data_IF_669604041163
#
_entry.id   IF_669604041163
#
_cell.length_a   1.000
_cell.length_b   1.000
_cell.length_c   1.000
_cell.angle_alpha   90.00
_cell.angle_beta   90.00
_cell.angle_gamma   90.00
#
_symmetry.space_group_name_H-M   'P 1'
#
loop_
_entity.id
_entity.type
_entity.pdbx_description
1 polymer ?
#
# COMPACT_ATOMS: atom_id res chain seq x y z
N UNK A 1 5.09 17.29 -11.37
CA UNK A 1 4.12 16.72 -12.22
C UNK A 1 3.64 15.06 -11.21
N UNK A 2 2.85 15.46 -10.35
CA UNK A 2 2.82 14.48 -9.20
C UNK A 2 1.34 13.65 -9.60
N UNK A 3 1.78 12.62 -10.54
CA UNK A 3 0.65 12.04 -11.02
C UNK A 3 0.07 11.05 -10.13
N UNK A 4 -0.69 11.54 -9.43
CA UNK A 4 -1.27 10.59 -8.05
C UNK A 4 -2.48 10.04 -8.97
N UNK A 5 -2.60 8.65 -9.31
CA UNK A 5 -3.25 8.07 -10.36
C UNK A 5 -4.15 7.61 -9.34
N UNK A 6 -5.41 8.43 -9.60
CA UNK A 6 -6.96 7.73 -8.88
C UNK A 6 -7.44 6.33 -9.06
N UNK A 7 -6.57 5.31 -9.39
CA UNK A 7 -6.87 3.99 -9.74
C UNK A 7 -7.72 3.64 -9.00
N UNK A 8 -9.25 3.74 -8.60
CA UNK A 8 -10.31 3.27 -8.44
C UNK A 8 -9.86 1.72 -8.35
N UNK A 9 -9.27 1.18 -7.49
CA UNK A 9 -9.27 -0.40 -7.09
C UNK A 9 -10.57 -0.66 -6.86
N UNK A 10 -11.19 -1.48 -7.60
CA UNK A 10 -12.45 -2.69 -7.22
C UNK A 10 -11.69 -4.18 -7.21
N UNK A 11 -11.42 -3.62 -5.26
CA UNK A 11 -10.74 -5.06 -4.78
C UNK A 11 -11.99 -6.31 -4.55
N UNK A 12 -13.37 -5.97 -5.31
CA UNK A 12 -14.02 -7.18 -5.15
C UNK A 12 -14.04 -7.80 -6.57
N UNK A 13 -13.47 -7.52 -7.47
CA UNK A 13 -12.79 -8.53 -9.19
C UNK A 13 -11.93 -9.03 -8.82
N UNK A 14 -11.71 -10.60 -9.52
CA UNK A 14 -11.46 -11.52 -9.39
C UNK A 14 -9.61 -11.14 -10.30
N UNK A 15 -9.93 -9.65 -10.50
CA UNK A 15 -8.64 -9.26 -11.09
C UNK A 15 -7.42 -8.61 -10.07
N UNK A 16 -7.82 -8.55 -8.84
CA UNK A 16 -6.84 -8.27 -7.96
C UNK A 16 -6.81 -9.30 -6.96
N UNK A 17 -5.18 -9.26 -6.22
CA UNK A 17 -5.00 -9.85 -4.76
C UNK A 17 -4.25 -9.15 -4.13
N UNK A 18 -4.97 -9.17 -2.70
CA UNK A 18 -4.89 -8.77 -1.62
C UNK A 18 -4.25 -9.25 -0.43
N UNK A 19 -3.00 -8.43 -0.31
CA UNK A 19 -2.02 -9.21 0.62
C UNK A 19 -2.26 -8.27 2.20
N UNK A 20 -2.11 -8.70 3.27
CA UNK A 20 -2.67 -7.89 4.77
C UNK A 20 -1.35 -8.48 5.58
N UNK A 21 -0.16 -7.87 6.12
CA UNK A 21 0.68 -7.39 6.48
C UNK A 21 0.82 -6.86 8.06
N UNK A 22 1.10 -7.39 8.78
CA UNK A 22 1.52 -6.46 10.06
C UNK A 22 2.91 -6.54 10.53
N UNK A 23 3.77 -5.10 10.18
CA UNK A 23 4.72 -4.80 10.53
C UNK A 23 4.66 -3.65 11.94
N UNK A 24 5.78 -3.73 13.15
CA UNK A 24 5.64 -3.03 14.18
C UNK A 24 4.17 -2.24 14.07
N UNK A 25 3.26 -2.66 14.76
CA UNK A 25 1.82 -2.54 14.76
C UNK A 25 1.46 -0.86 13.59
N UNK A 26 1.90 -1.83 12.60
CA UNK A 26 1.15 -1.06 11.35
C UNK A 26 0.53 -2.46 10.38
N UNK A 27 -1.05 -1.75 10.45
CA UNK A 27 -1.44 -2.83 9.33
C UNK A 27 -1.25 -1.90 7.53
N UNK A 28 -0.62 -2.84 6.94
CA UNK A 28 -0.27 -2.64 5.72
C UNK A 28 -1.53 -3.72 4.70
N UNK A 29 -1.75 -2.57 3.66
CA UNK A 29 -3.23 -4.02 2.84
C UNK A 29 -2.22 -3.46 1.30
N UNK A 30 -1.23 -4.67 0.45
CA UNK A 30 -0.85 -4.79 -0.47
C UNK A 30 -1.74 -5.42 -1.43
N UNK A 31 -1.78 -4.76 -2.71
CA UNK A 31 -2.86 -5.11 -3.86
C UNK A 31 -1.97 -5.39 -5.12
N UNK A 32 -1.84 -6.55 -5.89
CA UNK A 32 -1.42 -7.10 -6.96
C UNK A 32 -2.47 -6.54 -8.19
N UNK A 33 -2.31 -6.00 -9.02
CA UNK A 33 -3.05 -6.24 -10.34
C UNK A 33 -2.73 -7.71 -11.20
N UNK A 34 -3.26 -8.77 -11.42
CA UNK A 34 -3.07 -9.98 -11.97
C UNK A 34 -3.20 -9.32 -13.95
N UNK A 35 -3.68 -7.96 -14.01
CA UNK A 35 -3.58 -7.53 -15.39
C UNK A 35 -2.65 -6.67 -15.45
N UNK A 36 -2.31 -6.06 -15.00
CA UNK A 36 -0.87 -5.37 -15.22
C UNK A 36 0.24 -5.76 -14.71
N UNK A 37 0.37 -6.45 -13.71
CA UNK A 37 1.66 -6.75 -12.19
C UNK A 37 1.86 -5.68 -12.15
N UNK A 38 0.87 -4.43 -11.70
CA UNK A 38 1.28 -3.72 -11.00
C UNK A 38 1.02 -3.36 -8.92
N UNK A 39 1.72 -3.20 -8.43
CA UNK A 39 1.42 -3.19 -7.03
C UNK A 39 1.16 -2.25 -6.55
N UNK A 40 0.24 -1.89 -5.19
CA UNK A 40 0.14 -1.16 -4.46
C UNK A 40 0.04 -1.09 -3.05
N UNK A 41 0.19 -0.07 -1.58
CA UNK A 41 -0.09 -0.47 -0.72
C UNK A 41 -0.49 0.67 0.22
N UNK A 42 -1.53 -0.03 1.04
CA UNK A 42 -2.38 1.57 2.09
C UNK A 42 -2.19 0.70 3.65
N UNK A 43 -2.00 2.06 3.98
CA UNK A 43 -1.82 1.35 5.95
C UNK A 43 -3.57 2.14 6.01
N UNK A 44 -4.10 0.35 6.91
CA UNK A 44 -5.42 0.75 7.21
C UNK A 44 -5.90 1.04 9.11
N UNK A 45 -4.26 0.49 9.98
CA UNK A 45 -4.63 1.25 11.27
C UNK A 45 -3.72 2.04 11.61
N UNK A 46 -3.93 2.91 11.40
CA UNK A 46 -3.54 4.48 12.26
C UNK A 46 -4.94 4.96 12.61
N UNK A 47 -5.23 5.33 14.25
CA UNK A 47 -6.13 5.65 14.75
C UNK A 47 -6.41 6.93 14.40
N UNK A 48 -5.95 7.27 13.14
CA UNK A 48 -5.59 8.69 12.38
C UNK A 48 -7.14 8.74 11.38
N UNK A 49 -8.24 9.09 11.88
CA UNK A 49 -9.77 9.06 11.30
C UNK A 49 -9.56 9.69 9.58
N UNK A 50 -8.72 10.28 9.09
CA UNK A 50 -8.88 11.19 8.04
C UNK A 50 -7.30 10.88 6.97
N UNK A 51 -6.55 9.65 7.38
CA UNK A 51 -5.93 9.25 6.25
C UNK A 51 -6.65 8.86 5.11
N UNK A 52 -7.20 9.50 4.00
CA UNK A 52 -7.73 9.08 2.99
C UNK A 52 -7.01 7.36 2.17
N UNK A 53 -7.68 6.47 2.24
CA UNK A 53 -7.47 5.27 1.99
C UNK A 53 -7.21 5.72 0.71
N UNK A 54 -5.52 5.91 0.34
CA UNK A 54 -4.98 6.26 -0.54
C UNK A 54 -3.43 4.83 -0.81
N UNK A 55 -3.47 4.37 -1.78
CA UNK A 55 -2.81 3.67 -2.36
C UNK A 55 -1.20 4.29 -2.93
N UNK A 56 0.00 3.63 -2.11
CA UNK A 56 1.08 4.07 -3.14
C UNK A 56 1.36 3.01 -3.82
N UNK A 57 1.88 3.77 -4.86
CA UNK A 57 2.52 2.33 -5.47
C UNK A 57 3.79 1.82 -5.32
N UNK A 58 3.82 0.67 -5.39
CA UNK A 58 5.14 -0.02 -4.74
C UNK A 58 5.30 -0.98 -5.65
N UNK A 59 6.23 -2.49 -5.10
CA UNK A 59 6.19 -3.40 -5.81
C UNK A 59 6.58 -4.47 -4.67
N UNK A 60 6.76 -6.06 -5.61
CA UNK A 60 6.58 -7.40 -5.06
C UNK A 60 7.32 -7.27 -3.80
N UNK A 61 8.58 -6.78 -4.00
CA UNK A 61 10.11 -6.66 -3.05
C UNK A 61 9.56 -5.85 -1.63
N UNK A 62 8.66 -4.84 -1.88
CA UNK A 62 8.56 -4.47 -0.75
C UNK A 62 7.41 -5.21 0.33
N UNK A 63 6.30 -5.57 -0.34
CA UNK A 63 5.54 -7.12 0.06
C UNK A 63 6.41 -7.71 0.97
N UNK A 64 7.52 -8.53 -0.11
CA UNK A 64 8.83 -9.55 0.40
C UNK A 64 9.10 -9.03 1.57
N UNK A 65 9.87 -7.83 1.59
CA UNK A 65 10.47 -6.93 2.84
C UNK A 65 9.39 -6.88 4.14
N UNK A 66 8.53 -6.55 3.39
CA UNK A 66 7.22 -6.59 5.19
C UNK A 66 6.86 -7.48 5.29
N UNK A 67 7.13 -8.90 5.05
CA UNK A 67 6.79 -10.36 5.32
C UNK A 67 7.73 -10.52 6.59
N UNK A 68 9.15 -9.95 5.93
CA UNK A 68 10.45 -9.97 7.38
C UNK A 68 10.28 -9.34 7.92
N UNK A 69 9.26 -8.35 8.42
CA UNK A 69 8.99 -7.45 9.23
C UNK A 69 9.71 -5.88 9.24
N UNK A 70 10.05 -5.64 7.82
CA UNK A 70 11.01 -4.62 7.27
C UNK A 70 10.03 -4.05 6.34
N UNK A 71 9.54 -2.42 6.77
CA UNK A 71 9.14 -1.81 5.72
C UNK A 71 10.04 -0.78 5.51
N UNK A 72 10.05 -0.71 3.47
CA UNK A 72 10.57 -0.06 2.97
C UNK A 72 10.95 1.87 3.47
N UNK A 73 12.66 2.53 3.28
CA UNK A 73 12.41 3.47 3.54
C UNK A 73 11.53 4.38 2.03
N UNK A 74 11.54 3.85 1.26
CA UNK A 74 10.40 4.65 0.19
C UNK A 74 9.04 5.07 0.59
N UNK A 75 8.38 3.34 1.08
CA UNK A 75 7.15 3.48 1.68
C UNK A 75 6.80 4.16 2.58
N UNK A 76 8.08 4.35 3.61
CA UNK A 76 8.34 5.16 5.19
C UNK A 76 8.03 6.77 4.36
N UNK A 77 8.76 7.10 3.43
CA UNK A 77 8.78 8.47 3.20
C UNK A 77 7.60 8.80 2.28
N UNK A 78 7.17 7.96 1.61
CA UNK A 78 5.55 8.32 0.83
C UNK A 78 4.52 8.88 1.67
N UNK A 79 4.91 7.56 3.03
CA UNK A 79 3.59 7.90 4.15
C UNK A 79 3.98 9.05 4.70
N UNK A 80 5.27 9.46 5.07
CA UNK A 80 5.03 10.60 6.15
C UNK A 80 4.68 12.05 5.47
N UNK A 81 5.16 12.14 3.92
CA UNK A 81 4.16 12.91 2.96
C UNK A 81 3.13 13.04 2.86
N UNK A 82 1.99 12.35 3.29
CA UNK A 82 0.99 12.20 3.43
C UNK A 82 0.03 12.71 4.70
N UNK A 83 1.28 12.66 5.83
CA UNK A 83 0.60 12.98 6.96
C UNK A 83 1.07 14.37 7.57
N UNK A 84 1.83 14.53 6.71
CA UNK A 84 2.70 16.15 7.38
C UNK A 84 1.83 17.42 6.52
#
# INVERSE_FOLDING_TARGET
MNNVIDENIDLNSENFIVYNVTVNNYDLKFVKSLITNRWWVSLENTNLVQIEKSYIPCVEDDYLLSKNSIISDRILSRIKNKIS
#
